data_IF_236171203338
#
_entry.id   IF_236171203338
#
_cell.length_a   1.000
_cell.length_b   1.000
_cell.length_c   1.000
_cell.angle_alpha   90.00
_cell.angle_beta   90.00
_cell.angle_gamma   90.00
#
_symmetry.space_group_name_H-M   'P 1'
#
loop_
_entity.id
_entity.type
_entity.pdbx_description
1 polymer ?
#
# COMPACT_ATOMS: atom_id res chain seq x y z
N UNK A 1 -16.55 0.63 -8.59
CA UNK A 1 -15.73 -1.01 -8.66
C UNK A 1 -16.22 -1.50 -7.05
N UNK A 2 -16.58 -2.97 -6.59
CA UNK A 2 -16.94 -3.72 -5.66
C UNK A 2 -16.11 -4.20 -5.36
N UNK A 3 -15.93 -4.36 -3.38
CA UNK A 3 -14.92 -5.39 -2.77
C UNK A 3 -14.68 -6.57 -3.57
N UNK A 4 -15.37 -7.43 -3.89
CA UNK A 4 -15.15 -8.20 -5.03
C UNK A 4 -14.02 -8.16 -6.11
N UNK A 5 -14.42 -6.97 -6.87
CA UNK A 5 -13.80 -7.03 -7.96
C UNK A 5 -12.60 -6.77 -7.50
N UNK A 6 -12.12 -5.90 -6.58
CA UNK A 6 -11.13 -4.62 -5.90
C UNK A 6 -10.29 -6.63 -5.29
N UNK A 7 -10.72 -6.91 -4.96
CA UNK A 7 -9.77 -8.18 -4.38
C UNK A 7 -9.20 -9.06 -5.29
N UNK A 8 -10.01 -9.33 -6.90
CA UNK A 8 -10.02 -10.29 -7.86
C UNK A 8 -8.36 -9.26 -7.99
N UNK A 9 -8.47 -7.98 -8.54
CA UNK A 9 -7.52 -7.34 -8.47
C UNK A 9 -6.31 -7.43 -8.17
N UNK A 10 -6.35 -7.18 -6.77
CA UNK A 10 -5.51 -7.52 -5.83
C UNK A 10 -4.76 -8.89 -5.78
N UNK A 11 -5.73 -9.69 -5.91
CA UNK A 11 -4.99 -11.39 -5.96
C UNK A 11 -4.49 -11.83 -7.68
N UNK A 12 -4.59 -11.22 -8.81
CA UNK A 12 -4.20 -10.78 -9.80
C UNK A 12 -2.75 -10.20 -9.42
N UNK A 13 -2.68 -8.87 -9.29
CA UNK A 13 -1.88 -7.95 -8.90
C UNK A 13 -0.44 -8.63 -8.05
N UNK A 14 -0.81 -9.71 -7.24
CA UNK A 14 0.41 -10.14 -6.51
C UNK A 14 0.75 -11.07 -7.23
N UNK A 15 0.30 -11.71 -7.90
CA UNK A 15 0.72 -12.87 -8.78
C UNK A 15 1.90 -12.10 -9.93
N UNK A 16 1.34 -11.03 -10.87
CA UNK A 16 1.82 -10.53 -11.89
C UNK A 16 3.10 -9.89 -11.31
N UNK A 17 2.89 -9.06 -9.91
CA UNK A 17 4.33 -8.55 -9.28
C UNK A 17 5.34 -9.84 -8.72
N UNK A 18 5.08 -11.15 -8.82
CA UNK A 18 5.43 -12.06 -7.76
C UNK A 18 5.79 -11.58 -6.16
N UNK A 19 4.63 -10.60 -5.59
CA UNK A 19 4.50 -10.08 -4.68
C UNK A 19 5.01 -10.96 -3.23
N UNK A 20 5.60 -10.52 -2.54
CA UNK A 20 5.75 -11.28 -1.22
C UNK A 20 5.01 -11.16 -0.45
N UNK A 21 4.06 -10.67 -0.25
CA UNK A 21 3.25 -9.85 0.64
C UNK A 21 2.03 -8.50 0.08
N UNK A 22 0.78 -8.73 0.79
CA UNK A 22 0.09 -7.75 0.31
C UNK A 22 -0.32 -6.75 2.12
N UNK A 23 -0.72 -5.45 1.74
CA UNK A 23 -0.70 -4.55 3.06
C UNK A 23 -2.34 -4.00 2.18
N UNK A 24 -3.61 -4.22 3.73
CA UNK A 24 -4.78 -3.67 3.10
C UNK A 24 -5.05 -2.87 4.29
N UNK A 25 -5.59 -1.56 4.13
CA UNK A 25 -6.20 -0.87 4.87
C UNK A 25 -7.51 -0.80 5.48
N UNK A 26 -7.80 -1.78 6.50
CA UNK A 26 -8.80 -2.68 6.81
C UNK A 26 -10.35 -1.35 7.10
N UNK A 27 -9.71 -0.65 7.33
CA UNK A 27 -10.65 0.70 7.68
C UNK A 27 -11.80 0.88 6.68
N UNK A 28 -13.05 0.57 7.26
CA UNK A 28 -14.12 1.08 6.11
C UNK A 28 -14.24 0.22 5.28
N UNK A 29 -14.22 0.46 4.08
CA UNK A 29 -14.66 -0.49 2.58
C UNK A 29 -13.85 -1.60 2.33
N UNK A 30 -11.92 -1.18 3.15
CA UNK A 30 -11.05 -1.96 3.14
C UNK A 30 -11.28 -3.69 3.54
N UNK A 31 -12.36 -3.58 4.92
CA UNK A 31 -12.14 -5.11 5.40
C UNK A 31 -13.13 -5.61 4.44
N UNK A 32 -13.67 -5.29 3.81
CA UNK A 32 -14.36 -6.36 2.72
C UNK A 32 -13.21 -6.87 1.74
N UNK A 33 -12.47 -6.41 1.08
CA UNK A 33 -11.42 -6.72 0.75
C UNK A 33 -10.06 -7.77 1.24
N UNK A 34 -10.04 -7.31 2.62
CA UNK A 34 -9.36 -7.99 3.75
C UNK A 34 -10.03 -9.85 3.93
N UNK A 35 -11.34 -9.95 4.00
CA UNK A 35 -12.00 -10.58 4.64
C UNK A 35 -11.45 -11.72 3.07
N UNK A 36 -12.18 -11.30 1.83
CA UNK A 36 -12.17 -12.19 0.43
C UNK A 36 -11.25 -12.77 0.61
N UNK A 37 -9.86 -11.67 0.84
CA UNK A 37 -8.40 -12.41 0.19
C UNK A 37 -7.88 -13.38 1.52
N UNK A 38 -8.39 -13.25 2.96
CA UNK A 38 -8.41 -14.21 3.85
C UNK A 38 -9.01 -15.42 3.73
N UNK A 39 -10.33 -15.62 3.32
CA UNK A 39 -11.20 -16.66 2.67
C UNK A 39 -10.50 -17.17 1.47
N UNK A 40 -9.69 -16.79 0.73
CA UNK A 40 -9.25 -17.04 -0.37
C UNK A 40 -7.14 -17.11 0.12
N UNK A 41 -7.14 -17.30 1.59
CA UNK A 41 -5.96 -17.90 1.88
C UNK A 41 -4.73 -17.50 1.59
N UNK A 42 -4.72 -16.03 0.69
CA UNK A 42 -3.40 -14.99 0.22
C UNK A 42 -2.25 -14.85 1.13
N UNK A 43 -0.99 -15.56 0.62
CA UNK A 43 -0.25 -15.92 1.59
C UNK A 43 0.43 -14.28 1.79
N UNK A 44 1.23 -14.02 2.67
CA UNK A 44 1.35 -12.84 3.22
C UNK A 44 0.80 -11.23 3.25
N UNK A 45 -0.68 -11.62 3.14
CA UNK A 45 -1.85 -10.67 3.94
C UNK A 45 -1.60 -10.43 5.26
N UNK A 46 -1.53 -8.65 5.00
CA UNK A 46 -1.53 -8.14 6.45
C UNK A 46 -2.68 -6.66 6.30
N UNK A 47 -3.31 -7.28 7.53
CA UNK A 47 -4.08 -5.58 7.77
C UNK A 47 -3.67 -4.91 8.78
N UNK A 48 -3.61 -3.40 8.15
CA UNK A 48 -3.17 -2.01 8.42
C UNK A 48 -4.81 -1.29 8.91
N UNK A 49 -4.67 -1.08 10.30
CA UNK A 49 -5.46 -0.15 10.99
C UNK A 49 -4.50 1.18 11.34
N UNK A 50 -4.71 2.14 10.36
CA UNK A 50 -4.17 3.45 10.02
C UNK A 50 -4.74 4.11 11.69
N UNK A 51 -5.86 4.27 11.69
CA UNK A 51 -6.37 4.60 12.79
C UNK A 51 -5.70 4.21 14.31
N UNK A 52 -4.96 3.27 14.59
CA UNK A 52 -4.55 2.59 15.86
C UNK A 52 -3.77 3.95 16.20
N UNK A 53 -3.18 3.72 17.83
CA UNK A 53 -2.30 4.54 17.96
C UNK A 53 -0.95 4.10 17.83
N UNK A 54 0.11 5.81 17.70
CA UNK A 54 1.06 5.69 17.15
C UNK A 54 2.25 4.98 17.74
N UNK A 55 3.56 4.06 17.49
CA UNK A 55 4.48 3.92 18.17
C UNK A 55 4.98 4.87 18.81
N UNK A 56 5.45 5.92 18.49
CA UNK A 56 6.16 7.10 19.03
C UNK A 56 4.59 8.57 18.80
N UNK A 57 4.24 8.10 20.37
CA UNK A 57 3.14 8.65 20.72
C UNK A 57 3.57 10.31 21.09
N UNK A 58 4.30 10.50 21.35
CA UNK A 58 4.93 11.95 21.34
C UNK A 58 4.85 12.73 20.25
N UNK A 59 5.91 11.92 19.41
CA UNK A 59 5.59 12.49 18.11
C UNK A 59 4.69 12.79 17.31
N UNK A 60 3.68 11.60 17.24
CA UNK A 60 2.30 11.30 16.61
C UNK A 60 1.29 10.65 17.16
N UNK A 61 0.39 11.66 16.46
CA UNK A 61 -0.81 11.16 17.22
C UNK A 61 -1.62 9.41 16.81
N UNK A 62 -1.52 9.12 15.89
CA UNK A 62 -2.17 7.70 15.23
C UNK A 62 -0.73 7.17 14.17
N UNK A 63 -1.07 5.91 14.22
CA UNK A 63 -0.19 5.37 13.58
C UNK A 63 -0.49 5.76 11.80
N UNK A 64 -1.26 6.56 10.79
CA UNK A 64 -1.10 7.27 9.92
C UNK A 64 -0.36 7.97 10.08
N UNK A 65 -0.01 9.36 10.99
CA UNK A 65 0.77 10.21 11.06
C UNK A 65 2.21 9.94 11.10
N UNK A 66 2.43 9.03 12.03
CA UNK A 66 3.90 7.79 11.86
C UNK A 66 4.30 7.49 10.40
N UNK A 67 3.32 6.84 9.55
CA UNK A 67 3.50 6.43 8.19
C UNK A 67 3.90 7.39 7.29
N UNK A 68 3.19 8.61 7.68
CA UNK A 68 3.43 9.88 7.01
C UNK A 68 4.74 10.28 6.95
N UNK A 69 5.01 10.83 8.40
CA UNK A 69 6.17 11.02 8.94
C UNK A 69 7.65 10.03 8.82
N UNK A 70 7.23 8.63 8.71
CA UNK A 70 8.25 8.08 7.47
C UNK A 70 8.60 8.15 6.36
N UNK A 71 7.43 8.59 5.27
CA UNK A 71 6.71 8.47 4.05
C UNK A 71 8.51 9.67 3.42
N UNK A 72 7.41 10.84 4.26
CA UNK A 72 8.38 12.22 4.19
C UNK A 72 10.17 12.19 4.53
N UNK A 73 10.41 11.50 5.51
CA UNK A 73 11.78 11.64 5.59
C UNK A 73 12.80 10.13 4.31
N UNK A 74 11.80 9.53 3.92
CA UNK A 74 12.18 8.75 2.93
C UNK A 74 11.81 9.65 1.77
N UNK A 75 11.29 10.59 1.18
CA UNK A 75 11.35 11.16 -0.03
C UNK A 75 12.73 12.41 0.27
N UNK A 76 12.84 12.66 1.47
CA UNK A 76 14.09 13.75 1.95
C UNK A 76 15.05 13.19 1.53
N UNK A 77 15.89 11.83 1.69
CA UNK A 77 16.21 11.13 1.49
C UNK A 77 16.45 10.38 0.09
N UNK A 78 15.75 10.72 -1.08
CA UNK A 78 15.43 10.21 -2.17
C UNK A 78 15.28 8.87 -2.40
N UNK A 79 14.97 8.32 -1.40
CA UNK A 79 14.35 6.56 -1.42
C UNK A 79 13.33 6.45 -2.48
N UNK A 80 12.69 6.87 -2.71
CA UNK A 80 11.48 7.03 -3.82
C UNK A 80 11.56 6.93 -5.20
N UNK A 81 11.21 6.12 -6.41
CA UNK A 81 11.47 6.77 -7.93
C UNK A 81 9.84 7.30 -7.67
N UNK A 82 9.89 8.06 -9.00
CA UNK A 82 8.43 8.86 -9.33
C UNK A 82 8.66 8.64 -11.03
N UNK A 83 8.18 7.39 -11.31
CA UNK A 83 8.47 7.11 -12.19
C UNK A 83 7.46 7.95 -13.33
N UNK A 84 8.36 8.64 -15.13
CA UNK A 84 7.96 9.16 -15.71
C UNK A 84 6.84 8.23 -16.93
N UNK A 85 6.22 7.43 -15.85
CA UNK A 85 5.01 6.97 -17.14
C UNK A 85 3.61 7.00 -17.37
N UNK A 86 3.42 7.25 -18.37
CA UNK A 86 2.12 7.94 -19.23
C UNK A 86 1.24 6.95 -19.51
N UNK A 87 -0.35 6.74 -18.77
CA UNK A 87 -1.33 5.68 -18.97
C UNK A 87 -1.44 6.04 -20.40
N UNK A 88 -2.21 5.58 -21.29
CA UNK A 88 -2.49 6.13 -22.68
C UNK A 88 -4.10 6.77 -22.42
N UNK A 89 -4.16 8.13 -22.66
CA UNK A 89 -5.59 8.85 -22.24
C UNK A 89 -5.28 9.94 -21.51
N UNK A 90 -4.07 9.56 -20.39
CA UNK A 90 -4.28 10.21 -19.21
C UNK A 90 -3.14 11.43 -19.09
N UNK A 91 -3.34 12.61 -18.45
CA UNK A 91 -2.68 13.75 -18.64
C UNK A 91 -1.17 13.40 -17.89
N UNK A 92 -1.20 13.00 -16.72
CA UNK A 92 -0.37 12.64 -15.51
C UNK A 92 0.28 11.62 -15.61
N UNK A 93 1.52 11.33 -15.65
CA UNK A 93 2.37 10.24 -15.69
C UNK A 93 1.92 9.32 -13.90
N UNK A 94 2.60 8.31 -13.45
CA UNK A 94 1.89 7.57 -12.15
C UNK A 94 2.55 8.17 -11.16
N UNK A 95 4.32 8.75 -11.50
CA UNK A 95 4.97 9.56 -10.64
C UNK A 95 4.59 10.92 -10.66
N UNK A 96 4.07 11.51 -11.30
CA UNK A 96 3.26 12.57 -11.13
C UNK A 96 2.24 13.19 -10.30
N UNK A 97 1.45 11.52 -10.34
CA UNK A 97 -0.17 11.79 -9.45
C UNK A 97 0.27 11.86 -8.25
N UNK A 98 1.38 11.03 -7.99
CA UNK A 98 2.03 10.70 -6.80
C UNK A 98 2.50 11.47 -6.08
N UNK A 99 3.60 12.14 -6.75
CA UNK A 99 4.03 13.70 -6.18
C UNK A 99 3.08 14.59 -5.66
N UNK A 100 1.71 14.90 -6.77
CA UNK A 100 0.76 15.60 -6.46
C UNK A 100 -0.08 15.24 -5.37
N UNK A 101 -0.30 14.18 -4.80
CA UNK A 101 -0.64 13.45 -3.75
C UNK A 101 0.08 13.51 -2.56
N UNK A 102 1.25 13.51 -2.45
CA UNK A 102 2.48 13.17 -1.49
C UNK A 102 2.30 14.88 -1.45
N UNK A 103 2.25 15.79 -1.52
CA UNK A 103 2.98 17.48 -1.56
C UNK A 103 1.40 17.94 -1.57
N UNK A 104 0.43 17.71 -1.39
CA UNK A 104 -1.03 18.20 -1.12
C UNK A 104 -1.61 18.36 0.01
N UNK A 105 -1.00 16.87 1.24
CA UNK A 105 -1.01 16.62 2.31
C UNK A 105 -0.85 18.01 3.15
N UNK A 106 -1.95 18.21 4.20
CA UNK A 106 -1.25 19.19 5.37
C UNK A 106 -1.04 18.45 6.38
N UNK A 107 -0.77 19.13 7.54
CA UNK A 107 0.05 18.60 8.71
C UNK A 107 -0.55 20.06 9.77
N UNK A 108 -1.27 19.45 10.99
CA UNK A 108 -1.00 20.15 12.21
C UNK A 108 -0.34 19.33 13.47
N UNK A 109 -0.41 20.02 14.73
CA UNK A 109 -0.38 19.45 16.15
C UNK A 109 -1.37 19.22 16.92
N UNK A 110 -1.32 18.20 17.63
CA UNK A 110 -2.89 18.18 18.97
C UNK A 110 -2.03 19.02 20.03
N UNK A 111 -2.81 18.67 21.16
CA UNK A 111 -2.43 19.27 22.12
C UNK A 111 -1.28 18.97 23.15
N UNK A 112 -0.90 17.72 22.79
CA UNK A 112 0.43 17.58 23.17
C UNK A 112 1.46 17.65 22.30
N UNK A 113 1.49 18.59 21.31
CA UNK A 113 2.12 18.59 20.03
C UNK A 113 2.72 17.88 19.22
N UNK A 114 2.06 16.77 19.15
CA UNK A 114 1.86 15.36 18.41
C UNK A 114 1.69 15.81 17.14
N UNK A 115 2.23 15.48 16.05
CA UNK A 115 1.86 15.62 14.82
C UNK A 115 0.78 15.10 14.27
N UNK A 116 -0.12 15.66 14.07
CA UNK A 116 -1.58 15.16 13.68
C UNK A 116 -1.12 15.43 11.85
N UNK A 117 -1.81 14.13 10.78
CA UNK A 117 -2.29 14.38 9.58
C UNK A 117 -3.65 14.71 9.36
N UNK A 118 -3.41 15.18 8.03
CA UNK A 118 -5.21 15.84 7.78
C UNK A 118 -5.97 14.75 7.40
N UNK A 119 -7.02 14.35 8.00
CA UNK A 119 -8.20 13.69 7.61
C UNK A 119 -8.38 13.84 5.59
N UNK A 120 -9.07 12.36 5.37
CA UNK A 120 -9.32 12.68 3.74
C UNK A 120 -10.49 13.48 3.71
N UNK A 121 -11.63 13.74 5.30
CA UNK A 121 -12.70 14.80 5.23
C UNK A 121 -12.22 16.35 4.75
N UNK A 122 -11.14 16.40 6.00
CA UNK A 122 -10.64 18.04 5.62
C UNK A 122 -10.17 18.40 4.48
N UNK A 123 -9.58 17.26 3.83
CA UNK A 123 -9.00 17.61 2.37
C UNK A 123 -9.76 17.57 1.57
N UNK A 124 -11.29 17.07 1.39
CA UNK A 124 -12.33 17.47 0.73
C UNK A 124 -13.24 18.63 1.17
N UNK A 125 -13.47 19.21 2.26
CA UNK A 125 -13.48 20.40 2.69
C UNK A 125 -12.70 21.35 1.98
N UNK A 126 -11.88 21.21 1.57
CA UNK A 126 -11.23 22.38 1.24
C UNK A 126 -11.00 21.92 -0.34
N UNK A 127 -11.38 21.35 -1.04
CA UNK A 127 -11.75 20.85 -2.34
C UNK A 127 -10.39 20.08 -3.19
N UNK A 128 -9.80 19.27 -1.84
CA UNK A 128 -8.58 18.52 -2.37
C UNK A 128 -8.91 17.37 -2.31
N UNK A 129 -8.84 16.33 -3.27
CA UNK A 129 -8.77 15.11 -3.33
C UNK A 129 -7.90 14.02 -2.15
N UNK A 130 -8.82 13.01 -1.71
CA UNK A 130 -8.31 12.02 -1.06
C UNK A 130 -6.51 11.51 -1.37
N UNK A 131 -5.66 11.26 -0.98
CA UNK A 131 -4.58 11.13 -1.41
C UNK A 131 -4.00 9.41 -1.52
N UNK A 132 -5.21 8.46 -2.12
CA UNK A 132 -5.30 7.25 -2.07
C UNK A 132 -4.37 6.54 -2.45
N UNK A 133 -3.41 6.99 -3.38
CA UNK A 133 -2.26 6.39 -3.64
C UNK A 133 -0.98 6.25 -2.88
N UNK A 134 -0.88 7.60 -2.64
CA UNK A 134 -0.01 8.29 -1.53
C UNK A 134 -0.11 7.33 0.23
N UNK A 135 -1.38 6.38 0.17
CA UNK A 135 -2.23 6.50 1.53
C UNK A 135 -1.54 4.84 1.28
N UNK A 136 -2.10 4.50 0.15
CA UNK A 136 -1.40 3.03 -0.29
C UNK A 136 0.24 2.21 -0.31
N UNK A 137 0.74 3.63 -0.63
CA UNK A 137 2.18 3.64 -0.34
C UNK A 137 2.65 3.10 0.70
N UNK A 138 2.01 4.35 1.55
CA UNK A 138 2.33 4.54 3.16
C UNK A 138 1.83 2.94 4.19
N UNK A 139 0.71 2.49 3.18
CA UNK A 139 0.06 1.02 4.25
C UNK A 139 1.28 0.03 3.51
N UNK A 140 1.90 -0.10 2.46
CA UNK A 140 2.93 -0.97 1.70
C UNK A 140 4.42 -0.70 2.27
N UNK A 141 4.52 0.25 2.75
CA UNK A 141 5.66 0.78 3.69
C UNK A 141 5.55 0.26 5.27
N UNK A 142 4.40 0.67 5.97
CA UNK A 142 3.98 -0.16 7.49
C UNK A 142 4.35 -1.62 7.20
N UNK A 143 3.80 -2.31 6.12
CA UNK A 143 4.05 -3.94 5.93
C UNK A 143 5.63 -4.23 5.69
N UNK A 144 6.99 -3.30 5.12
CA UNK A 144 8.20 -3.54 5.12
C UNK A 144 9.39 -2.89 6.31
N UNK A 145 8.26 -2.48 7.08
CA UNK A 145 9.17 -1.85 8.30
C UNK A 145 8.82 -3.26 9.26
N UNK A 146 7.69 -3.64 9.38
CA UNK A 146 6.89 -4.80 10.06
C UNK A 146 7.57 -6.06 9.62
N UNK A 147 7.75 -6.45 8.62
CA UNK A 147 8.09 -7.70 7.56
C UNK A 147 9.39 -7.81 7.88
N UNK A 148 10.55 -7.05 8.02
CA UNK A 148 12.23 -7.26 8.50
C UNK A 148 12.16 -7.93 10.08
N UNK A 149 11.26 -7.68 10.83
CA UNK A 149 11.09 -8.39 11.94
C UNK A 149 10.31 -9.68 11.90
N UNK A 150 9.70 -9.63 10.98
CA UNK A 150 8.70 -11.12 10.89
C UNK A 150 9.23 -12.06 9.68
N UNK A 151 9.99 -11.80 8.65
CA UNK A 151 10.86 -12.29 7.42
C UNK A 151 12.33 -12.82 7.75
N UNK A 152 13.03 -12.80 8.57
CA UNK A 152 14.38 -12.63 9.00
C UNK A 152 14.87 -14.45 8.68
N UNK A 153 13.94 -15.30 8.38
CA UNK A 153 14.18 -17.15 8.47
C UNK A 153 14.62 -17.43 6.65
N UNK A 154 15.57 -18.28 6.27
CA UNK A 154 14.85 -18.81 5.15
C UNK A 154 14.05 -20.03 4.87
N UNK A 155 13.50 -20.26 6.03
CA UNK A 155 12.41 -21.05 6.40
C UNK A 155 11.35 -20.35 5.88
N UNK A 156 10.75 -19.36 6.17
CA UNK A 156 9.93 -18.61 5.39
C UNK A 156 9.84 -18.64 4.06
N UNK A 157 10.82 -18.44 3.58
CA UNK A 157 10.69 -18.45 2.20
C UNK A 157 10.86 -19.70 1.31
N UNK A 158 11.03 -20.87 1.96
CA UNK A 158 11.08 -22.31 1.32
C UNK A 158 9.19 -22.77 1.81
N UNK A 159 8.38 -21.86 2.87
CA UNK A 159 7.46 -22.55 3.14
C UNK A 159 6.57 -21.28 2.41
N UNK A 160 7.01 -20.60 1.91
CA UNK A 160 5.98 -19.40 1.00
C UNK A 160 6.06 -20.11 -0.71
N UNK A 161 7.47 -20.68 -1.04
CA UNK A 161 7.20 -21.31 -2.49
C UNK A 161 6.53 -22.57 -2.59
N UNK A 162 6.45 -23.43 -1.15
CA UNK A 162 5.29 -24.83 -1.55
C UNK A 162 4.22 -24.36 -1.30
N UNK A 163 3.42 -23.09 -0.65
CA UNK A 163 2.58 -22.57 -0.98
C UNK A 163 1.78 -22.05 -2.03
N UNK A 164 2.78 -21.34 -2.61
CA UNK A 164 2.13 -20.91 -3.83
C UNK A 164 2.21 -22.14 -4.93
N UNK A 165 2.93 -22.94 -5.26
CA UNK A 165 2.52 -24.29 -5.91
C UNK A 165 1.14 -25.16 -5.94
N UNK A 166 1.23 -24.85 -4.07
CA UNK A 166 -0.41 -25.77 -3.73
C UNK A 166 -1.43 -24.41 -4.05
N UNK A 167 -1.42 -23.77 -3.85
CA UNK A 167 -2.35 -22.23 -4.41
C UNK A 167 -2.93 -22.40 -6.18
N UNK A 168 -1.90 -22.54 -6.46
CA UNK A 168 -2.14 -22.24 -8.16
C UNK A 168 -0.97 -23.46 -8.59
N UNK A 169 -1.70 -24.58 -8.90
CA UNK A 169 -1.34 -25.38 -10.34
C UNK A 169 -1.10 -24.95 -11.30
N UNK A 170 0.10 -24.77 -12.04
CA UNK A 170 -0.03 -24.03 -13.41
C UNK A 170 -0.26 -22.62 -13.42
N UNK A 171 0.62 -22.01 -12.57
CA UNK A 171 1.15 -20.29 -12.60
C UNK A 171 1.68 -20.36 -13.91
N UNK A 172 1.49 -18.72 -14.32
CA UNK A 172 1.77 -18.93 -15.91
C UNK A 172 3.57 -19.15 -16.35
N UNK A 173 3.55 -19.31 -17.39
CA UNK A 173 4.50 -20.13 -18.15
C UNK A 173 5.42 -18.79 -18.33
N UNK A 174 6.60 -18.98 -18.29
CA UNK A 174 7.46 -17.78 -18.65
C UNK A 174 7.15 -16.46 -20.13
N UNK A 175 6.43 -17.29 -20.74
CA UNK A 175 6.50 -16.91 -22.38
C UNK A 175 4.80 -16.30 -22.20
N UNK A 176 4.22 -15.23 -21.51
CA UNK A 176 3.73 -14.41 -22.04
C UNK A 176 4.54 -12.63 -22.42
N UNK A 177 5.29 -12.97 -23.21
CA UNK A 177 6.06 -11.88 -24.47
C UNK A 177 5.28 -11.94 -25.61
N UNK A 178 4.71 -11.15 -26.24
CA UNK A 178 4.15 -11.06 -27.25
C UNK A 178 2.55 -10.64 -26.61
N UNK A 179 2.09 -9.47 -26.99
CA UNK A 179 0.87 -8.85 -27.36
C UNK A 179 1.31 -7.51 -27.37
N UNK A 180 1.39 -6.46 -27.95
CA UNK A 180 1.17 -4.99 -28.49
C UNK A 180 2.09 -4.50 -29.75
N UNK A 181 2.10 -5.63 -30.93
CA UNK A 181 2.52 -5.03 -32.43
C UNK A 181 1.20 -5.20 -32.72
N UNK A 182 0.58 -4.21 -32.88
CA UNK A 182 -0.60 -4.53 -34.77
C UNK A 182 -1.58 -3.01 -34.05
#
# INVERSE_FOLDING_TARGET
MDTVNVAGFVANAYLDLEAEGVAIDEVGIGGGVYDILTRRNLPGLVGVTVSAAANDKAQFHRLRDEIWGMMRDKCMRAAYSFPDLLVPGEQESYGQRLANELSSVMYSFDANGAIVIESKLQMRTRGVKSPNIADALGVSEALYSTSYRLWGSKRAKDRMKRKKEQFYPGGPTKNSQIWMAQ
#
